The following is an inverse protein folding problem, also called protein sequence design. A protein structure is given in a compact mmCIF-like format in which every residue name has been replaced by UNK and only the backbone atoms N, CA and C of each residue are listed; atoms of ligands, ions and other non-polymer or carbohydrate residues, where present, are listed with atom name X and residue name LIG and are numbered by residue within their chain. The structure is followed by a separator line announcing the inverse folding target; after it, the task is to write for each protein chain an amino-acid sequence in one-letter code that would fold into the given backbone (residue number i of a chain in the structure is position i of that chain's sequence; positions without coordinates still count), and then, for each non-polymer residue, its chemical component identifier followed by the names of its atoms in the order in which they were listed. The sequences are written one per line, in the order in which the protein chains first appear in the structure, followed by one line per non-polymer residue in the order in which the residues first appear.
data_IF_343486575234
#
_entry.id   IF_343486575234
#
_cell.length_a   1.000
_cell.length_b   1.000
_cell.length_c   1.000
_cell.angle_alpha   90.00
_cell.angle_beta   90.00
_cell.angle_gamma   90.00
#
_symmetry.space_group_name_H-M   'P 1'
#
loop_
_entity.id
_entity.type
_entity.pdbx_description
1 polymer ?
#
# COMPACT_ATOMS: atom_id res chain seq x y z
N UNK A 1 53.74 23.35 7.29
CA UNK A 1 54.54 23.52 5.73
C UNK A 1 54.56 21.83 5.57
N UNK A 2 54.47 21.65 3.99
CA UNK A 2 54.50 20.78 3.36
C UNK A 2 55.76 20.08 2.82
N UNK A 3 55.54 18.68 2.69
CA UNK A 3 57.07 18.04 2.47
C UNK A 3 56.57 16.78 1.67
N UNK A 4 57.19 16.38 0.46
CA UNK A 4 56.97 15.54 -0.17
C UNK A 4 57.94 14.04 0.38
N UNK A 5 57.08 13.39 0.73
CA UNK A 5 57.86 12.08 1.08
C UNK A 5 59.11 11.33 0.10
N UNK A 6 60.05 11.04 0.40
CA UNK A 6 61.23 10.20 0.09
C UNK A 6 60.90 8.75 -0.10
N UNK A 7 60.63 8.33 1.39
CA UNK A 7 60.06 6.87 1.53
C UNK A 7 58.82 6.69 2.29
N UNK A 8 58.93 5.60 2.59
CA UNK A 8 57.71 5.10 3.10
C UNK A 8 58.01 5.22 4.31
N UNK A 9 56.62 5.67 5.38
CA UNK A 9 56.75 5.88 6.76
C UNK A 9 55.56 5.72 7.51
N UNK A 10 55.64 4.65 8.58
CA UNK A 10 54.38 4.11 9.20
C UNK A 10 54.68 4.53 10.80
N UNK A 11 53.55 4.72 11.36
CA UNK A 11 53.52 5.07 12.82
C UNK A 11 52.13 4.51 13.51
N UNK A 12 52.51 4.48 15.12
CA UNK A 12 51.28 3.98 15.05
C UNK A 12 49.77 4.91 15.15
N UNK A 13 49.87 5.78 14.17
CA UNK A 13 48.78 6.93 14.13
C UNK A 13 48.80 7.34 12.75
N UNK A 14 49.83 6.97 11.77
CA UNK A 14 50.10 7.64 10.63
C UNK A 14 50.24 6.60 9.58
N UNK A 15 50.16 6.61 8.52
CA UNK A 15 51.12 5.76 7.20
C UNK A 15 51.40 7.24 6.05
N UNK A 16 52.44 7.06 5.80
CA UNK A 16 52.71 7.89 4.36
C UNK A 16 53.74 7.43 3.56
N UNK A 17 53.15 6.90 2.23
CA UNK A 17 53.71 6.25 1.27
C UNK A 17 55.15 7.01 0.13
N UNK A 18 55.74 6.74 -0.05
CA UNK A 18 56.54 7.25 -0.99
C UNK A 18 56.08 8.07 -2.43
N UNK A 19 56.20 9.49 -2.43
CA UNK A 19 55.58 10.42 -2.83
C UNK A 19 54.53 11.30 -2.49
N UNK A 20 54.22 10.89 -1.42
CA UNK A 20 53.22 11.58 -0.54
C UNK A 20 53.17 13.00 -0.16
N UNK A 21 52.15 14.25 -0.44
CA UNK A 21 52.79 15.19 0.02
C UNK A 21 51.78 15.79 1.01
N UNK A 22 52.82 15.77 2.38
CA UNK A 22 51.82 15.73 3.71
C UNK A 22 52.09 17.25 4.46
N UNK A 23 50.81 17.48 5.28
CA UNK A 23 51.14 19.11 5.75
C UNK A 23 51.50 18.51 7.00
N UNK A 24 52.75 19.00 7.38
CA UNK A 24 53.68 18.73 8.83
C UNK A 24 53.75 19.99 9.60
N UNK A 25 54.36 19.89 11.03
CA UNK A 25 54.65 20.96 11.57
C UNK A 25 56.08 21.40 11.12
N UNK A 26 56.61 22.72 10.84
CA UNK A 26 57.90 23.25 10.51
C UNK A 26 58.93 22.62 11.30
N UNK A 27 59.07 22.22 12.02
CA UNK A 27 60.26 21.41 12.81
C UNK A 27 60.34 19.97 12.55
N UNK A 28 59.01 19.79 12.22
CA UNK A 28 59.24 18.02 11.84
C UNK A 28 59.30 18.30 10.58
N UNK A 29 58.93 18.71 9.64
CA UNK A 29 59.62 18.53 7.97
C UNK A 29 60.77 18.59 7.86
N UNK A 30 61.44 19.82 9.04
CA UNK A 30 63.05 19.98 8.41
C UNK A 30 63.69 18.86 8.93
N UNK A 31 63.27 18.39 10.13
CA UNK A 31 63.87 17.05 10.27
C UNK A 31 63.81 16.35 10.05
N UNK A 32 62.68 15.75 9.00
CA UNK A 32 62.38 14.98 8.08
C UNK A 32 63.54 15.49 6.75
N UNK A 33 63.20 16.57 5.95
CA UNK A 33 64.52 16.71 4.98
C UNK A 33 65.98 16.73 5.35
N UNK A 34 66.22 16.54 6.62
CA UNK A 34 67.84 16.93 7.18
C UNK A 34 67.69 15.31 7.49
N UNK A 35 67.01 14.67 7.81
CA UNK A 35 67.51 13.57 7.47
C UNK A 35 67.12 12.47 6.08
N UNK A 36 67.21 12.76 5.08
CA UNK A 36 66.62 12.72 3.98
C UNK A 36 65.61 11.69 3.55
N UNK A 37 64.27 11.87 4.75
CA UNK A 37 63.17 10.91 4.29
C UNK A 37 61.98 11.72 3.91
N UNK A 38 62.33 13.15 3.62
CA UNK A 38 61.41 13.96 2.68
C UNK A 38 62.38 15.08 1.74
N UNK A 39 62.01 15.86 0.85
CA UNK A 39 61.95 16.90 0.31
C UNK A 39 60.95 18.14 0.62
N UNK A 40 61.63 19.37 0.09
CA UNK A 40 60.51 20.54 0.13
C UNK A 40 59.52 20.39 -0.67
N UNK A 41 58.22 20.36 -0.93
CA UNK A 41 57.36 20.36 -1.65
C UNK A 41 57.64 21.63 -3.03
N UNK A 42 57.63 21.54 -3.83
CA UNK A 42 57.21 22.38 -5.16
C UNK A 42 55.33 23.01 -4.88
N UNK A 43 55.17 23.85 -5.21
CA UNK A 43 53.28 24.14 -4.82
C UNK A 43 53.05 23.29 -6.33
N UNK A 44 53.70 23.12 -7.15
CA UNK A 44 53.09 21.84 -8.00
C UNK A 44 52.78 20.80 -7.32
N UNK A 45 53.58 20.44 -6.61
CA UNK A 45 53.27 19.01 -5.81
C UNK A 45 52.04 18.74 -5.05
N UNK A 46 51.84 20.05 -4.34
CA UNK A 46 50.28 20.19 -3.56
C UNK A 46 49.23 20.28 -4.62
N UNK A 47 49.68 20.76 -5.86
CA UNK A 47 48.28 20.72 -6.19
C UNK A 47 48.25 19.78 -7.07
N UNK A 48 49.08 18.74 -7.54
CA UNK A 48 48.57 17.34 -8.03
C UNK A 48 48.01 16.38 -6.88
N UNK A 49 48.46 16.74 -6.07
CA UNK A 49 47.78 15.81 -4.92
C UNK A 49 46.20 15.95 -4.31
N UNK A 50 46.11 17.13 -4.31
CA UNK A 50 44.74 18.02 -4.12
C UNK A 50 44.37 17.38 -4.95
N UNK A 51 44.70 17.38 -6.60
CA UNK A 51 43.65 17.07 -7.57
C UNK A 51 43.82 15.91 -7.69
N UNK A 52 43.93 15.03 -7.15
CA UNK A 52 44.42 13.14 -7.24
C UNK A 52 43.31 13.27 -5.72
N UNK A 53 42.78 13.88 -4.73
CA UNK A 53 42.72 13.87 -3.45
C UNK A 53 41.17 14.12 -4.74
N UNK A 54 40.82 15.16 -4.73
CA UNK A 54 39.52 15.64 -5.53
C UNK A 54 38.57 14.73 -6.76
N UNK A 55 39.59 14.27 -7.07
CA UNK A 55 39.36 13.36 -8.33
C UNK A 55 38.82 11.88 -7.69
N UNK A 56 39.43 11.67 -6.26
CA UNK A 56 38.86 10.43 -5.99
C UNK A 56 37.26 10.75 -5.17
N UNK A 57 36.72 11.95 -4.79
CA UNK A 57 35.86 12.48 -3.66
C UNK A 57 34.62 12.45 -4.85
N UNK A 58 35.50 12.72 -6.14
CA UNK A 58 34.29 13.52 -7.09
C UNK A 58 34.13 11.85 -7.88
N UNK A 59 35.03 10.79 -7.92
CA UNK A 59 34.29 9.27 -8.28
C UNK A 59 33.48 8.85 -7.30
N UNK A 60 34.06 9.25 -6.03
CA UNK A 60 32.59 8.22 -4.92
C UNK A 60 31.42 8.85 -4.81
N UNK A 61 31.08 10.26 -5.53
CA UNK A 61 29.98 11.04 -5.58
C UNK A 61 29.52 10.97 -6.49
N UNK A 62 29.99 10.83 -8.04
CA UNK A 62 29.17 10.22 -9.18
C UNK A 62 29.26 8.46 -8.80
N UNK A 63 29.55 7.87 -8.58
CA UNK A 63 28.74 6.57 -7.84
C UNK A 63 27.52 6.51 -6.87
N UNK A 64 27.83 7.30 -5.97
CA UNK A 64 26.45 7.66 -5.01
C UNK A 64 25.39 8.31 -5.55
N UNK A 65 25.86 9.34 -7.18
CA UNK A 65 24.57 9.99 -7.64
C UNK A 65 23.71 8.71 -8.40
N UNK A 66 24.59 7.73 -9.11
CA UNK A 66 24.39 6.67 -9.80
C UNK A 66 23.27 5.56 -9.02
N UNK A 67 23.66 5.19 -7.60
CA UNK A 67 22.70 4.41 -7.19
C UNK A 67 21.67 5.48 -7.13
N UNK A 68 21.46 6.53 -6.43
CA UNK A 68 20.60 7.70 -5.96
C UNK A 68 19.52 7.37 -6.96
N UNK A 69 20.43 7.85 -8.31
CA UNK A 69 19.10 8.02 -9.58
C UNK A 69 18.60 6.44 -9.72
N UNK A 70 19.27 5.14 -9.46
CA UNK A 70 18.41 4.17 -9.56
C UNK A 70 17.08 3.74 -8.38
N UNK A 71 17.82 4.32 -7.57
CA UNK A 71 16.35 4.27 -6.19
C UNK A 71 15.25 5.06 -6.62
N UNK A 72 15.40 6.05 -7.31
CA UNK A 72 14.36 7.07 -7.64
C UNK A 72 14.00 7.00 -8.83
N UNK A 73 14.23 5.77 -9.62
CA UNK A 73 13.50 5.46 -11.01
C UNK A 73 12.65 4.50 -9.84
N UNK A 74 13.12 3.25 -9.18
CA UNK A 74 12.55 2.15 -8.34
C UNK A 74 11.34 2.70 -7.76
N UNK A 75 11.24 4.05 -6.68
CA UNK A 75 10.35 4.76 -6.50
C UNK A 75 9.12 5.24 -7.04
N UNK A 76 10.06 5.73 -8.61
CA UNK A 76 8.98 5.91 -8.76
C UNK A 76 7.83 4.95 -9.62
N UNK A 77 8.35 3.89 -10.24
CA UNK A 77 7.75 3.10 -10.60
C UNK A 77 6.76 2.23 -9.89
N UNK A 78 7.38 2.33 -8.21
CA UNK A 78 6.18 1.79 -7.11
C UNK A 78 5.42 2.91 -6.90
N UNK A 79 5.15 4.20 -6.18
CA UNK A 79 4.54 5.15 -6.58
C UNK A 79 3.49 4.53 -7.69
N UNK A 80 3.80 5.10 -9.34
CA UNK A 80 2.72 4.44 -10.43
C UNK A 80 2.19 2.99 -10.01
N UNK A 81 2.81 1.92 -9.17
CA UNK A 81 1.98 0.63 -8.97
C UNK A 81 0.90 0.75 -8.46
N UNK A 82 1.32 1.39 -7.11
CA UNK A 82 0.70 1.76 -5.83
C UNK A 82 -0.82 2.93 -6.30
N UNK A 83 -0.71 4.20 -6.62
CA UNK A 83 -1.54 4.74 -7.57
C UNK A 83 -2.86 3.90 -7.87
N UNK A 84 -1.83 3.32 -9.51
CA UNK A 84 -3.24 2.37 -10.01
C UNK A 84 -3.91 1.13 -9.27
N UNK A 85 -3.27 0.46 -8.06
CA UNK A 85 -4.00 -0.28 -7.22
C UNK A 85 -5.00 0.95 -6.47
N UNK A 86 -4.19 2.05 -5.76
CA UNK A 86 -5.73 2.75 -5.25
C UNK A 86 -6.40 3.24 -5.95
N UNK A 87 -6.61 3.50 -7.18
CA UNK A 87 -7.53 3.37 -8.28
C UNK A 87 -8.76 2.63 -8.84
N UNK A 88 -8.33 1.19 -8.39
CA UNK A 88 -8.95 0.16 -8.61
C UNK A 88 -9.69 -0.41 -7.46
N UNK A 89 -8.97 0.03 -6.70
CA UNK A 89 -10.22 -1.00 -5.06
C UNK A 89 -10.70 0.93 -5.39
N UNK A 90 -10.66 1.90 -5.55
CA UNK A 90 -11.55 2.97 -5.61
C UNK A 90 -12.79 2.23 -6.43
N UNK A 91 -12.63 1.62 -7.60
CA UNK A 91 -13.60 1.40 -8.11
C UNK A 91 -14.33 0.31 -8.08
N UNK A 92 -13.92 -0.63 -7.12
CA UNK A 92 -14.44 -2.44 -6.48
C UNK A 92 -14.92 -1.75 -4.91
N UNK A 93 -14.68 -0.75 -4.71
CA UNK A 93 -15.64 -0.15 -3.67
C UNK A 93 -16.89 0.57 -3.96
N UNK A 94 -16.46 1.67 -5.19
CA UNK A 94 -17.41 2.16 -5.52
C UNK A 94 -18.94 0.84 -5.89
N UNK A 95 -18.75 0.22 -6.55
CA UNK A 95 -19.18 -1.14 -7.08
C UNK A 95 -20.28 -2.05 -5.86
N UNK A 96 -19.54 -2.16 -5.00
CA UNK A 96 -19.27 -2.41 -3.91
C UNK A 96 -20.93 -2.17 -3.61
N UNK A 97 -20.70 -1.00 -3.03
CA UNK A 97 -21.63 0.25 -2.41
C UNK A 97 -22.75 -0.11 -3.22
N UNK A 98 -22.65 0.35 -4.70
CA UNK A 98 -23.74 0.34 -5.95
C UNK A 98 -24.86 -0.94 -5.00
N UNK A 99 -24.19 -2.59 -5.73
CA UNK A 99 -24.77 -3.60 -4.94
C UNK A 99 -25.43 -3.54 -3.82
N UNK A 100 -24.65 -3.09 -2.71
CA UNK A 100 -25.36 -3.05 -1.42
C UNK A 100 -26.71 -2.74 -1.78
N UNK A 101 -26.78 -0.81 -2.03
CA UNK A 101 -27.65 -0.49 -2.23
C UNK A 101 -29.16 -1.04 -2.56
N UNK A 102 -28.84 -1.51 -4.03
CA UNK A 102 -29.34 -2.42 -4.87
C UNK A 102 -29.87 -3.98 -3.78
N UNK A 103 -29.44 -4.31 -3.28
CA UNK A 103 -29.98 -5.44 -2.45
C UNK A 103 -30.64 -4.98 -1.14
N UNK A 104 -30.47 -3.89 -0.32
CA UNK A 104 -31.30 -3.38 0.49
C UNK A 104 -32.46 -3.09 -0.32
N UNK A 105 -32.60 -2.24 -1.70
CA UNK A 105 -33.94 -1.73 -1.99
C UNK A 105 -34.31 -2.97 -2.38
N UNK A 106 -33.96 -4.13 -2.60
CA UNK A 106 -34.66 -6.14 -2.94
C UNK A 106 -35.18 -6.14 -1.71
N UNK A 107 -34.22 -6.22 -0.89
CA UNK A 107 -34.97 -6.43 1.11
C UNK A 107 -35.99 -6.14 1.15
N UNK A 108 -36.41 -5.02 1.10
CA UNK A 108 -37.31 -3.78 1.47
C UNK A 108 -38.62 -4.30 0.60
N UNK A 109 -38.59 -4.22 -1.05
CA UNK A 109 -39.63 -5.06 -1.49
C UNK A 109 -40.20 -6.05 -1.36
N UNK A 110 -39.44 -7.39 -0.88
CA UNK A 110 -39.45 -8.80 -0.51
C UNK A 110 -40.34 -8.67 0.88
N UNK A 111 -40.06 -7.75 1.71
CA UNK A 111 -40.37 -7.61 2.72
C UNK A 111 -41.96 -6.82 2.57
N UNK A 112 -42.49 -6.12 1.98
CA UNK A 112 -43.76 -5.58 1.33
C UNK A 112 -44.30 -6.58 0.82
N UNK A 113 -43.49 -7.24 -0.31
CA UNK A 113 -44.46 -8.75 -0.85
C UNK A 113 -45.09 -9.22 0.17
N UNK A 114 -44.17 -9.93 1.27
CA UNK A 114 -44.21 -10.58 2.40
C UNK A 114 -45.13 -10.19 3.40
N UNK A 115 -45.67 -8.89 3.53
CA UNK A 115 -46.41 -8.20 4.35
C UNK A 115 -48.26 -8.60 3.55
N UNK A 116 -47.80 -8.06 2.11
CA UNK A 116 -49.23 -8.54 1.28
C UNK A 116 -49.73 -9.66 1.15
N UNK A 117 -49.07 -10.77 0.83
CA UNK A 117 -49.36 -12.12 0.70
C UNK A 117 -50.03 -12.77 2.41
N UNK A 118 -49.40 -11.81 3.42
CA UNK A 118 -50.10 -12.48 4.31
C UNK A 118 -50.95 -12.19 4.47
N UNK A 119 -51.09 -10.76 4.38
CA UNK A 119 -52.65 -9.98 4.11
C UNK A 119 -53.71 -11.01 3.35
N UNK A 120 -53.51 -11.35 2.15
CA UNK A 120 -54.41 -12.15 1.11
C UNK A 120 -54.42 -13.15 1.92
N UNK A 121 -53.44 -13.90 2.51
CA UNK A 121 -53.73 -15.18 3.03
C UNK A 121 -54.41 -15.14 4.33
N UNK A 122 -54.83 -13.65 5.34
CA UNK A 122 -55.64 -14.02 6.01
C UNK A 122 -57.32 -13.58 5.59
N UNK A 123 -57.48 -12.89 4.77
CA UNK A 123 -58.63 -12.82 4.08
C UNK A 123 -59.17 -14.00 3.38
N UNK A 124 -58.35 -14.56 2.26
CA UNK A 124 -58.35 -16.17 2.43
C UNK A 124 -59.38 -16.96 3.04
N UNK A 125 -58.22 -16.99 4.35
CA UNK A 125 -59.01 -17.77 5.75
C UNK A 125 -60.45 -17.79 6.07
N UNK A 126 -60.63 -16.00 5.93
CA UNK A 126 -61.80 -15.74 5.99
C UNK A 126 -63.34 -16.23 5.36
N UNK A 127 -62.82 -16.02 3.89
CA UNK A 127 -63.08 -16.72 3.29
C UNK A 127 -63.81 -18.16 3.29
N UNK A 128 -62.70 -18.85 3.31
CA UNK A 128 -62.83 -20.33 3.91
C UNK A 128 -63.74 -20.37 5.13
N UNK A 129 -63.58 -19.74 6.28
CA UNK A 129 -64.54 -19.90 6.97
C UNK A 129 -66.04 -19.25 6.49
N UNK A 130 -66.34 -18.42 5.79
CA UNK A 130 -67.50 -18.02 5.16
C UNK A 130 -68.33 -19.47 4.23
N UNK A 131 -67.65 -19.83 3.69
CA UNK A 131 -68.16 -20.83 2.75
C UNK A 131 -67.77 -22.32 3.67
N UNK A 132 -67.02 -22.36 4.09
CA UNK A 132 -67.72 -23.65 5.21
C UNK A 132 -69.06 -23.21 6.09
N UNK A 133 -69.45 -22.32 7.26
CA UNK A 133 -70.63 -21.43 7.01
C UNK A 133 -71.56 -21.70 6.90
N UNK A 134 -71.61 -21.14 5.07
CA UNK A 134 -72.62 -21.20 4.07
C UNK A 134 -73.07 -22.85 3.77
N UNK A 135 -72.04 -24.09 3.82
CA UNK A 135 -71.92 -24.84 3.59
C UNK A 135 -72.68 -25.75 4.73
N UNK A 136 -72.60 -25.68 5.68
CA UNK A 136 -72.95 -26.26 6.79
C UNK A 136 -74.56 -25.80 6.85
N UNK A 137 -74.68 -24.68 6.96
CA UNK A 137 -76.25 -24.12 6.64
C UNK A 137 -76.96 -24.59 6.10
N UNK A 138 -76.48 -24.68 4.62
CA UNK A 138 -76.96 -25.22 3.70
C UNK A 138 -77.41 -27.20 3.61
N UNK A 139 -76.36 -28.04 4.20
CA UNK A 139 -76.49 -29.49 4.89
C UNK A 139 -77.33 -29.56 6.30
N UNK A 140 -77.40 -28.38 6.77
CA UNK A 140 -79.02 -28.48 7.70
C UNK A 140 -80.11 -28.27 6.88
N UNK A 141 -80.34 -27.29 5.90
CA UNK A 141 -81.64 -27.17 5.27
C UNK A 141 -82.22 -28.30 4.49
N UNK A 142 -81.31 -29.05 3.94
CA UNK A 142 -81.15 -30.44 3.20
C UNK A 142 -81.69 -31.40 3.82
N UNK A 143 -81.09 -31.37 5.17
CA UNK A 143 -81.24 -32.43 6.32
C UNK A 143 -82.83 -32.15 6.29
N UNK A 144 -83.46 -31.26 7.28
CA UNK A 144 -84.65 -31.26 7.11
C UNK A 144 -85.87 -30.96 5.97
N UNK A 145 -85.17 -30.70 4.81
CA UNK A 145 -86.26 -31.12 3.85
C UNK A 145 -86.50 -32.81 3.53
N UNK A 146 -85.44 -33.01 3.54
CA UNK A 146 -85.09 -34.73 3.73
C UNK A 146 -86.17 -35.20 4.28
N UNK A 147 -86.34 -34.49 5.64
CA UNK A 147 -86.92 -34.86 6.73
C UNK A 147 -88.38 -34.91 6.41
N UNK A 148 -88.98 -33.87 6.07
CA UNK A 148 -89.99 -33.30 5.42
C UNK A 148 -91.23 -34.10 4.62
N UNK A 149 -89.89 -34.23 3.87
CA UNK A 149 -90.54 -35.21 2.71
C UNK A 149 -91.22 -36.95 3.03
N UNK A 150 -90.17 -37.32 3.84
CA UNK A 150 -90.61 -39.07 4.47
C UNK A 150 -91.89 -38.95 4.98
N UNK A 151 -91.99 -37.35 6.03
CA UNK A 151 -93.18 -37.49 7.05
C UNK A 151 -94.70 -37.45 6.35
N UNK A 152 -94.62 -36.91 4.78
CA UNK A 152 -95.67 -36.71 4.23
C UNK A 152 -96.31 -38.22 2.78
N UNK A 153 -95.42 -39.21 3.07
CA UNK A 153 -95.81 -40.49 2.72
C UNK A 153 -96.86 -41.50 3.36
#
# INVERSE_FOLDING_TARGET
MYVKMLTAMAGASFSYGHGDVVEVKSAIGRAWIEAGLAEETKPSDVLEAEATRQAGVAKEAVKKLKTAEGELIALRADLSAVSGRLEAAAAEVAEAKATNEALAAEVEALKADLATAKEERLTALEDLENVQATADRLAGQLAALTAAGEGQG
#
